data_IF_369053183082
#
_entry.id   IF_369053183082
#
_cell.length_a   1.000
_cell.length_b   1.000
_cell.length_c   1.000
_cell.angle_alpha   90.00
_cell.angle_beta   90.00
_cell.angle_gamma   90.00
#
_symmetry.space_group_name_H-M   'P 1'
#
loop_
_entity.id
_entity.type
_entity.pdbx_description
1 polymer ?
#
# COMPACT_ATOMS: atom_id res chain seq x y z
N UNK A 1 8.72 0.79 1.34
CA UNK A 1 8.68 0.19 2.73
C UNK A 1 8.06 0.95 3.75
N UNK A 2 7.11 -0.05 4.63
CA UNK A 2 6.78 0.67 5.63
C UNK A 2 6.86 -0.48 6.89
N UNK A 3 6.89 0.46 8.17
CA UNK A 3 6.93 -0.31 9.25
C UNK A 3 5.89 -0.44 10.34
N UNK A 4 5.24 -1.35 10.83
CA UNK A 4 4.22 -1.85 11.83
C UNK A 4 5.11 -1.62 13.24
N UNK A 5 4.30 -0.67 14.14
CA UNK A 5 4.72 -0.62 15.19
C UNK A 5 4.23 -1.66 15.99
N UNK A 6 4.66 -2.33 17.04
CA UNK A 6 4.23 -3.07 17.99
C UNK A 6 3.06 -2.91 18.35
N UNK A 7 1.84 -3.46 18.59
CA UNK A 7 0.85 -3.54 18.68
C UNK A 7 0.72 -2.71 20.54
N UNK A 8 -0.27 -1.69 21.05
CA UNK A 8 -0.12 -1.15 22.34
C UNK A 8 -0.64 -2.62 23.24
N UNK A 9 -0.67 -2.55 24.50
CA UNK A 9 -0.88 -3.47 25.57
C UNK A 9 -1.96 -3.38 25.80
N UNK A 10 -2.79 -5.05 25.22
CA UNK A 10 -4.19 -5.02 25.58
C UNK A 10 -4.59 -5.50 24.12
N UNK A 11 -4.01 -5.18 22.69
CA UNK A 11 -4.66 -5.39 21.55
C UNK A 11 -3.79 -7.40 21.34
N UNK A 12 -5.08 -7.83 21.61
CA UNK A 12 -4.18 -9.50 21.44
C UNK A 12 -4.17 -9.66 19.86
N UNK A 13 -3.06 -10.53 19.60
CA UNK A 13 -2.96 -11.10 18.51
C UNK A 13 -2.52 -10.01 17.64
N UNK A 14 -0.85 -9.30 17.85
CA UNK A 14 -0.20 -8.33 17.33
C UNK A 14 -0.49 -8.09 15.55
N UNK A 15 -1.34 -9.18 15.08
CA UNK A 15 -1.45 -8.37 13.64
C UNK A 15 -2.85 -8.06 12.97
N UNK A 16 -2.27 -6.75 12.16
CA UNK A 16 -3.28 -5.63 11.38
C UNK A 16 -3.11 -5.83 10.68
N UNK A 17 -4.87 -5.82 10.24
CA UNK A 17 -5.05 -5.35 8.69
C UNK A 17 -4.73 -4.89 8.20
N UNK A 18 -3.75 -4.77 7.14
CA UNK A 18 -2.86 -3.82 6.07
C UNK A 18 -3.48 -4.06 4.97
N UNK A 19 -4.07 -3.19 4.32
CA UNK A 19 -4.46 -2.58 3.02
C UNK A 19 -3.16 -1.36 1.98
N UNK A 20 -2.48 -2.11 1.07
CA UNK A 20 -1.78 -0.83 0.67
C UNK A 20 -2.45 -0.76 -1.04
N UNK A 21 -3.09 0.11 -1.19
CA UNK A 21 -3.20 0.42 -2.53
C UNK A 21 -3.08 1.83 -3.20
N UNK A 22 -2.70 1.70 -4.53
CA UNK A 22 -2.90 2.32 -5.41
C UNK A 22 -3.84 3.32 -6.27
N UNK A 23 -3.27 4.59 -6.38
CA UNK A 23 -4.55 5.20 -6.75
C UNK A 23 -4.07 6.22 -7.78
N UNK A 24 -4.91 6.44 -9.14
CA UNK A 24 -4.64 7.72 -9.97
C UNK A 24 -4.84 8.80 -9.28
N UNK A 25 -4.78 9.78 -10.16
CA UNK A 25 -5.25 11.52 -9.61
C UNK A 25 -6.68 11.34 -10.14
N UNK A 26 -7.65 10.78 -10.47
CA UNK A 26 -8.49 10.70 -10.12
C UNK A 26 -9.18 9.90 -8.74
N UNK A 27 -8.64 9.29 -8.28
CA UNK A 27 -8.75 8.05 -7.23
C UNK A 27 -9.53 7.21 -7.76
N UNK A 28 -9.16 6.63 -9.08
CA UNK A 28 -9.60 5.10 -9.23
C UNK A 28 -8.58 4.20 -8.96
N UNK A 29 -8.87 3.27 -8.12
CA UNK A 29 -7.63 2.08 -7.88
C UNK A 29 -7.35 1.33 -8.95
N UNK A 30 -6.00 1.41 -8.84
CA UNK A 30 -4.90 1.03 -10.27
C UNK A 30 -4.53 -0.07 -9.75
N UNK A 31 -3.81 -0.30 -8.68
CA UNK A 31 -3.42 -1.61 -7.94
C UNK A 31 -3.74 -1.78 -6.50
N UNK A 32 -3.69 -3.33 -6.23
CA UNK A 32 -4.14 -3.56 -4.72
C UNK A 32 -3.04 -4.58 -4.50
N UNK A 33 -1.75 -3.88 -3.70
CA UNK A 33 -0.22 -4.56 -3.30
C UNK A 33 -0.33 -5.50 -2.36
N UNK A 34 -0.97 -4.92 -1.09
CA UNK A 34 -1.03 -5.84 -0.18
C UNK A 34 -2.51 -5.64 0.36
N UNK A 35 -3.15 -6.74 0.65
CA UNK A 35 -4.48 -6.87 1.28
C UNK A 35 -4.75 -7.94 2.21
N UNK A 36 -3.75 -8.05 3.09
CA UNK A 36 -3.57 -9.66 5.01
C UNK A 36 -3.33 -8.87 5.82
N UNK A 37 -3.48 -9.33 6.72
CA UNK A 37 -3.13 -9.18 7.84
C UNK A 37 -1.79 -9.97 8.21
N UNK A 38 -1.11 -8.20 9.07
CA UNK A 38 0.39 -8.98 9.12
C UNK A 38 1.08 -8.30 10.34
N UNK A 39 1.75 -9.01 11.32
CA UNK A 39 2.28 -8.73 12.38
C UNK A 39 2.99 -7.69 12.40
N UNK A 40 3.99 -7.18 13.58
CA UNK A 40 4.44 -5.98 13.67
C UNK A 40 5.93 -6.17 13.54
N UNK A 41 6.24 -5.16 12.50
CA UNK A 41 7.52 -5.25 11.60
C UNK A 41 7.73 -4.51 10.68
N UNK A 42 8.82 -4.72 10.11
CA UNK A 42 9.07 -4.16 8.35
C UNK A 42 8.65 -5.00 7.33
N UNK A 43 8.41 -4.60 6.44
CA UNK A 43 7.38 -4.52 4.94
C UNK A 43 8.08 -4.17 4.00
N UNK A 44 8.50 -5.00 2.77
CA UNK A 44 9.19 -4.06 1.52
C UNK A 44 8.02 -4.49 0.49
N UNK A 45 7.66 -4.03 -0.26
CA UNK A 45 6.72 -4.15 -1.25
C UNK A 45 7.34 -3.22 -2.53
N UNK A 46 7.55 -4.49 -3.85
CA UNK A 46 8.16 -4.04 -5.38
C UNK A 46 7.04 -3.78 -5.54
N UNK A 47 6.74 -2.35 -5.93
CA UNK A 47 6.02 -2.59 -7.41
C UNK A 47 6.28 -2.26 -8.76
N UNK A 48 5.94 -2.88 -9.67
CA UNK A 48 6.09 -3.56 -10.68
C UNK A 48 5.14 -2.56 -11.84
N UNK A 49 5.11 -1.08 -12.07
CA UNK A 49 4.02 -0.52 -12.73
C UNK A 49 4.03 -0.69 -14.36
N UNK A 50 4.89 -1.73 -14.60
CA UNK A 50 4.63 -2.58 -15.51
C UNK A 50 3.35 -3.46 -15.82
N UNK A 51 3.23 -4.49 -14.64
CA UNK A 51 2.33 -5.42 -14.57
C UNK A 51 1.37 -4.77 -13.81
N UNK A 52 0.64 -4.39 -14.06
CA UNK A 52 -0.79 -3.61 -13.17
C UNK A 52 -1.74 -3.16 -13.90
N UNK A 53 -3.25 -3.21 -13.25
CA UNK A 53 -4.16 -3.87 -13.42
C UNK A 53 -4.44 -4.65 -14.88
N UNK A 54 -4.85 -5.44 -15.24
CA UNK A 54 -5.09 -5.83 -16.04
C UNK A 54 -4.24 -6.46 -17.61
N UNK A 55 -2.80 -6.54 -17.01
CA UNK A 55 -2.07 -6.43 -17.81
C UNK A 55 -1.44 -4.95 -18.83
N UNK A 56 -1.94 -4.15 -18.16
CA UNK A 56 -1.99 -2.82 -19.12
C UNK A 56 -0.97 -2.12 -18.17
N UNK A 57 0.60 -1.68 -19.37
CA UNK A 57 0.98 -0.68 -18.40
C UNK A 57 0.43 0.87 -17.74
N UNK A 58 0.60 1.02 -16.76
CA UNK A 58 0.62 2.32 -16.32
C UNK A 58 1.12 3.83 -17.30
N UNK A 59 0.57 4.31 -17.70
CA UNK A 59 1.46 5.81 -18.10
C UNK A 59 1.93 6.32 -17.34
N UNK A 60 3.00 7.44 -17.82
CA UNK A 60 3.87 8.09 -17.19
C UNK A 60 2.70 9.34 -16.63
N UNK A 61 3.01 9.55 -15.15
CA UNK A 61 2.21 10.52 -14.98
C UNK A 61 2.30 10.30 -12.96
N UNK A 62 1.33 10.94 -12.41
CA UNK A 62 1.20 11.05 -11.04
C UNK A 62 0.14 10.23 -10.44
N UNK A 63 0.31 9.78 -9.17
CA UNK A 63 0.12 8.40 -8.33
C UNK A 63 0.44 8.31 -7.25
N UNK A 64 -0.60 8.14 -6.18
CA UNK A 64 -1.04 7.86 -4.91
C UNK A 64 -1.17 6.53 -4.29
N UNK A 65 -0.32 5.79 -3.77
CA UNK A 65 -0.30 5.05 -2.73
C UNK A 65 -0.49 5.26 -1.30
N UNK A 66 -1.69 4.37 -1.03
CA UNK A 66 -2.34 4.70 0.40
C UNK A 66 -2.48 2.98 0.86
N UNK A 67 -1.64 3.36 2.27
CA UNK A 67 -1.34 2.20 2.98
C UNK A 67 -2.13 2.72 4.43
N UNK A 68 -3.01 1.45 5.00
CA UNK A 68 -3.73 1.31 6.21
C UNK A 68 -3.74 0.42 6.88
N UNK A 69 -3.10 0.40 7.79
CA UNK A 69 -2.81 -0.68 9.17
C UNK A 69 -3.84 -0.36 10.31
N UNK A 70 -4.74 -1.00 10.12
CA UNK A 70 -5.74 -0.59 11.63
C UNK A 70 -6.14 0.60 11.78
N UNK A 71 -5.85 1.50 12.76
CA UNK A 71 -6.36 2.87 13.26
C UNK A 71 -5.40 3.49 11.98
N UNK A 72 -4.14 3.04 11.97
CA UNK A 72 -2.72 4.13 10.89
C UNK A 72 -3.48 4.23 9.63
N UNK A 73 -3.38 5.40 9.00
CA UNK A 73 -3.57 5.57 7.43
C UNK A 73 -2.06 6.14 7.43
N UNK A 74 -1.52 6.12 5.93
CA UNK A 74 -0.83 7.03 5.57
C UNK A 74 -0.71 7.14 4.22
N UNK A 75 -0.77 8.38 3.12
CA UNK A 75 -0.44 8.15 2.17
C UNK A 75 0.89 9.04 1.11
N UNK A 76 1.14 8.81 0.43
CA UNK A 76 2.08 9.07 -0.27
C UNK A 76 1.97 9.27 -1.92
N UNK A 77 2.60 10.19 -2.53
CA UNK A 77 2.50 10.69 -4.12
C UNK A 77 4.32 10.06 -4.52
N UNK A 78 3.53 9.85 -5.96
CA UNK A 78 4.79 9.66 -6.39
C UNK A 78 4.95 9.58 -8.15
N UNK A 79 5.83 10.10 -8.69
CA UNK A 79 5.29 10.60 -10.20
C UNK A 79 6.08 9.08 -10.91
N UNK A 80 5.43 8.41 -11.57
CA UNK A 80 5.80 7.61 -12.93
C UNK A 80 6.05 7.90 -13.66
N UNK A 81 7.31 7.56 -14.23
CA UNK A 81 8.23 8.13 -15.56
C UNK A 81 8.71 7.16 -16.28
N UNK A 82 8.06 6.78 -17.28
CA UNK A 82 8.53 5.46 -18.51
C UNK A 82 10.01 5.42 -18.72
#
# INVERSE_FOLDING_TARGET
RYSLPSPLEGEGQGVRSVRLVVYDVLGREVANLVNEQQPPGNYEVIFDAKSTTNGKQLASGVYIYKITAGAISAAKKFVLIK
#
